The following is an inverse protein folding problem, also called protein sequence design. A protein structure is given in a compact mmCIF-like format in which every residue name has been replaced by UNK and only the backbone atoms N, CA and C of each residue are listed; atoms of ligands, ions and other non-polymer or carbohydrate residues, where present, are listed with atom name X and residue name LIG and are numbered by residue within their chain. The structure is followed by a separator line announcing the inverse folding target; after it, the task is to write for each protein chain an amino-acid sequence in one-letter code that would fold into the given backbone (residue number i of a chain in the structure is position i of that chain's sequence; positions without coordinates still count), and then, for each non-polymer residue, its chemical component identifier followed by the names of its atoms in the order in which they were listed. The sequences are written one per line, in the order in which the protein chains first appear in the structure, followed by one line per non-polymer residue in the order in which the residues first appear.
data_IF_996973880813
#
_entry.id   IF_996973880813
#
_cell.length_a   1.000
_cell.length_b   1.000
_cell.length_c   1.000
_cell.angle_alpha   90.00
_cell.angle_beta   90.00
_cell.angle_gamma   90.00
#
_symmetry.space_group_name_H-M   'P 1'
#
loop_
_entity.id
_entity.type
_entity.pdbx_description
1 polymer ?
#
# COMPACT_ATOMS: atom_id res chain seq x y z
N UNK A 1 80.51 7.25 6.96
CA UNK A 1 79.10 6.11 7.38
C UNK A 1 78.50 5.91 6.37
N UNK A 2 78.15 5.47 5.75
CA UNK A 2 76.62 5.34 4.87
C UNK A 2 75.59 4.80 5.16
N UNK A 3 74.53 5.01 5.74
CA UNK A 3 73.17 4.55 5.77
C UNK A 3 72.63 3.95 4.76
N UNK A 4 72.20 2.64 4.34
CA UNK A 4 71.49 2.54 3.48
C UNK A 4 70.04 2.34 4.10
N UNK A 5 69.19 2.72 2.97
CA UNK A 5 67.79 2.33 2.95
C UNK A 5 66.86 1.95 2.07
N UNK A 6 66.22 0.72 2.56
CA UNK A 6 65.94 -0.43 2.08
C UNK A 6 64.16 -0.20 1.94
N UNK A 7 64.02 0.26 0.99
CA UNK A 7 62.40 0.42 0.37
C UNK A 7 61.85 -0.68 0.35
N UNK A 8 60.83 -0.89 1.18
CA UNK A 8 59.54 -2.28 1.18
C UNK A 8 58.28 -1.67 -0.15
N UNK A 9 57.97 -2.59 -0.98
CA UNK A 9 57.48 -2.37 -1.57
C UNK A 9 56.62 -3.34 -1.32
N UNK A 10 54.83 -2.72 -1.03
CA UNK A 10 53.65 -3.04 -0.75
C UNK A 10 53.13 -3.33 -1.40
N UNK A 11 52.90 -4.51 -2.28
CA UNK A 11 51.65 -4.32 -3.03
C UNK A 11 50.37 -4.64 -2.83
N UNK A 12 49.77 -3.37 -2.52
CA UNK A 12 47.91 -3.42 -1.91
C UNK A 12 46.70 -4.54 -3.17
N UNK A 13 46.88 -5.81 -2.74
CA UNK A 13 45.78 -6.76 -3.88
C UNK A 13 44.42 -6.08 -3.21
N UNK A 14 44.15 -4.92 -3.67
CA UNK A 14 42.31 -4.99 -4.05
C UNK A 14 41.65 -6.22 -4.23
N UNK A 15 41.40 -7.08 -3.13
CA UNK A 15 40.42 -8.18 -2.97
C UNK A 15 39.32 -7.63 -3.76
N UNK A 16 38.84 -8.68 -4.79
CA UNK A 16 37.57 -8.33 -5.51
C UNK A 16 36.47 -8.73 -4.30
N UNK A 17 35.76 -8.42 -3.28
CA UNK A 17 34.57 -8.74 -2.93
C UNK A 17 33.38 -9.02 -3.70
N UNK A 18 33.10 -10.52 -3.23
CA UNK A 18 31.90 -10.89 -4.11
C UNK A 18 30.95 -10.03 -3.54
N UNK A 19 29.97 -9.30 -4.53
CA UNK A 19 28.61 -8.59 -4.17
C UNK A 19 27.76 -10.40 -3.87
N UNK A 20 27.59 -10.55 -3.01
CA UNK A 20 26.12 -11.76 -2.82
C UNK A 20 24.80 -11.57 -3.67
N UNK A 21 24.46 -12.71 -3.86
CA UNK A 21 23.44 -12.73 -4.86
C UNK A 21 22.36 -11.76 -4.14
N UNK A 22 21.76 -10.39 -5.04
CA UNK A 22 20.70 -9.91 -4.61
C UNK A 22 19.77 -10.85 -4.52
N UNK A 23 18.72 -11.12 -3.83
CA UNK A 23 17.52 -11.57 -3.78
C UNK A 23 17.12 -11.21 -5.19
N UNK A 24 16.95 -11.82 -5.76
CA UNK A 24 16.15 -11.82 -7.10
C UNK A 24 14.64 -10.96 -6.60
N UNK A 25 14.02 -9.97 -7.41
CA UNK A 25 12.41 -9.57 -7.18
C UNK A 25 11.64 -10.30 -7.60
N UNK A 26 10.61 -10.86 -6.49
CA UNK A 26 9.75 -11.70 -7.89
C UNK A 26 8.99 -11.06 -8.94
N UNK A 27 8.62 -11.69 -9.82
CA UNK A 27 7.70 -11.47 -10.85
C UNK A 27 6.28 -11.09 -10.46
N UNK A 28 5.43 -10.29 -11.23
CA UNK A 28 3.92 -10.14 -10.64
C UNK A 28 3.43 -11.28 -11.06
N UNK A 29 3.57 -12.25 -11.74
CA UNK A 29 2.80 -13.59 -11.68
C UNK A 29 3.19 -14.57 -10.75
N UNK A 30 4.58 -14.56 -10.45
CA UNK A 30 5.26 -15.00 -9.03
C UNK A 30 4.50 -14.99 -7.72
N UNK A 31 4.32 -12.94 -7.37
CA UNK A 31 3.72 -12.44 -6.07
C UNK A 31 1.99 -13.04 -6.43
N UNK A 32 1.34 -13.10 -7.07
CA UNK A 32 -0.24 -13.64 -7.79
C UNK A 32 -0.14 -14.66 -6.91
N UNK A 33 0.99 -16.39 -7.73
CA UNK A 33 0.62 -17.72 -7.33
C UNK A 33 1.23 -17.15 -5.98
N UNK A 34 1.95 -16.62 -5.46
CA UNK A 34 2.07 -16.26 -3.85
C UNK A 34 0.78 -16.09 -3.06
N UNK A 35 0.11 -15.12 -3.48
CA UNK A 35 -1.25 -14.28 -3.05
C UNK A 35 -2.16 -15.66 -3.18
N UNK A 36 -2.08 -16.60 -4.41
CA UNK A 36 -3.30 -17.70 -3.85
C UNK A 36 -2.92 -18.34 -3.55
N UNK A 37 -1.81 -18.90 -3.17
CA UNK A 37 -1.35 -19.87 -1.78
C UNK A 37 -1.77 -19.34 -0.14
N UNK A 38 -2.33 -18.04 -0.17
CA UNK A 38 -2.34 -17.45 1.25
C UNK A 38 -0.94 -17.26 2.47
N UNK A 39 -1.70 -16.77 2.84
CA UNK A 39 -0.75 -16.62 4.67
C UNK A 39 -0.21 -15.03 4.50
N UNK A 40 -0.46 -14.19 3.60
CA UNK A 40 0.19 -13.20 3.32
C UNK A 40 -0.74 -11.86 3.73
N UNK A 41 0.25 -10.48 3.98
CA UNK A 41 -0.66 -9.29 4.03
C UNK A 41 -0.40 -8.48 3.30
N UNK A 42 -1.42 -7.96 2.48
CA UNK A 42 -1.15 -6.87 1.35
C UNK A 42 -1.29 -5.65 1.81
N UNK A 43 -0.41 -4.59 1.79
CA UNK A 43 -0.32 -3.01 1.92
C UNK A 43 -0.99 -2.56 1.00
N UNK A 44 -1.85 -1.93 0.87
CA UNK A 44 -2.25 -1.33 -0.47
C UNK A 44 -2.69 0.58 0.03
N UNK A 45 -1.49 1.14 -0.77
CA UNK A 45 -1.73 2.40 -0.44
C UNK A 45 -3.16 2.19 -1.32
N UNK A 46 -3.73 3.86 -0.50
CA UNK A 46 -5.32 3.79 -1.11
C UNK A 46 -4.79 4.20 -2.64
N UNK A 47 -5.88 3.97 -3.62
CA UNK A 47 -6.04 4.13 -4.86
C UNK A 47 -5.87 5.58 -5.62
N UNK A 48 -5.81 6.10 -6.65
CA UNK A 48 -5.03 7.64 -7.38
C UNK A 48 -6.71 8.63 -6.42
N UNK A 49 -5.85 9.95 -5.97
CA UNK A 49 -6.84 10.48 -5.68
C UNK A 49 -6.56 11.57 -7.08
N UNK A 50 -7.83 12.55 -6.40
CA UNK A 50 -7.74 14.19 -7.19
C UNK A 50 -6.65 14.71 -6.72
N UNK A 51 -5.62 15.00 -6.98
CA UNK A 51 -4.44 16.14 -6.55
C UNK A 51 -5.09 17.27 -6.67
N UNK A 52 -6.11 17.82 -7.15
CA UNK A 52 -6.65 19.64 -7.16
C UNK A 52 -7.07 19.51 -5.94
N UNK A 53 -7.15 18.76 -5.01
CA UNK A 53 -7.83 19.15 -4.41
C UNK A 53 -7.14 18.18 -2.99
N UNK A 54 -7.14 19.20 -1.52
CA UNK A 54 -6.30 18.81 -0.56
C UNK A 54 -7.17 18.56 0.03
N UNK A 55 -7.08 17.92 1.25
CA UNK A 55 -7.86 17.62 2.75
C UNK A 55 -8.08 19.22 3.73
N UNK A 56 -8.85 19.80 3.95
CA UNK A 56 -9.19 20.80 4.52
C UNK A 56 -10.08 20.73 5.54
N UNK A 57 -10.96 19.61 5.88
CA UNK A 57 -11.24 19.48 7.04
C UNK A 57 -11.56 17.62 7.67
N UNK A 58 -11.05 17.30 8.69
CA UNK A 58 -10.38 15.97 9.30
C UNK A 58 -11.51 16.06 10.57
N UNK A 59 -12.33 16.62 10.65
CA UNK A 59 -12.73 16.96 12.24
C UNK A 59 -13.91 16.14 12.35
N UNK A 60 -14.68 15.80 11.21
CA UNK A 60 -15.69 14.46 10.84
C UNK A 60 -14.94 13.56 9.81
N UNK A 61 -14.60 12.11 10.29
CA UNK A 61 -14.13 11.55 9.14
C UNK A 61 -15.10 10.98 8.05
N UNK A 62 -16.61 10.94 8.81
CA UNK A 62 -17.81 10.48 7.81
C UNK A 62 -18.26 12.32 6.77
N UNK A 63 -17.85 12.96 7.09
CA UNK A 63 -17.59 13.83 5.90
C UNK A 63 -16.73 13.89 5.15
N UNK A 64 -16.95 13.19 3.83
CA UNK A 64 -15.94 13.13 2.64
C UNK A 64 -15.72 14.51 1.93
N UNK A 65 -16.46 15.70 2.29
CA UNK A 65 -16.19 16.45 1.70
C UNK A 65 -15.26 17.89 1.58
N UNK A 66 -15.07 17.60 3.29
CA UNK A 66 -13.57 18.25 3.63
C UNK A 66 -12.26 17.42 3.52
N UNK A 67 -12.29 16.55 2.47
CA UNK A 67 -10.94 15.18 2.35
C UNK A 67 -10.52 15.47 0.64
N UNK A 68 -9.36 15.45 0.42
CA UNK A 68 -9.00 14.57 -0.74
C UNK A 68 -9.65 13.06 -1.33
N UNK A 69 -10.33 13.19 -2.07
CA UNK A 69 -11.01 12.08 -2.20
C UNK A 69 -10.52 11.33 -3.81
N UNK A 70 -10.71 10.00 -3.85
CA UNK A 70 -10.36 9.20 -4.76
C UNK A 70 -10.43 9.94 -6.17
N UNK A 71 -10.02 9.93 -7.01
CA UNK A 71 -10.14 10.60 -8.74
C UNK A 71 -11.00 8.99 -9.39
N UNK A 72 -11.85 9.54 -10.75
CA UNK A 72 -12.16 8.33 -11.38
C UNK A 72 -11.16 7.47 -11.91
N UNK A 73 -10.01 7.88 -12.18
CA UNK A 73 -8.96 6.72 -12.24
C UNK A 73 -8.49 5.38 -10.55
N UNK A 74 -8.72 6.25 -10.04
CA UNK A 74 -8.58 5.78 -8.56
C UNK A 74 -9.50 5.11 -8.17
N UNK A 75 -10.73 5.01 -8.73
CA UNK A 75 -12.67 4.67 -8.29
C UNK A 75 -11.87 3.17 -9.43
N UNK A 76 -11.49 3.16 -10.88
CA UNK A 76 -11.43 2.20 -11.68
C UNK A 76 -10.08 0.90 -11.22
N UNK A 77 -9.00 1.49 -10.54
CA UNK A 77 -7.93 1.02 -10.11
C UNK A 77 -8.70 0.20 -9.19
N UNK A 78 -9.07 0.37 -8.44
CA UNK A 78 -9.93 -0.31 -7.28
C UNK A 78 -10.95 -1.18 -7.55
N UNK A 79 -11.51 -1.23 -8.48
CA UNK A 79 -11.99 -2.05 -8.90
C UNK A 79 -11.80 -3.07 -9.87
N UNK A 80 -10.65 -3.07 -10.51
CA UNK A 80 -10.00 -3.60 -11.22
C UNK A 80 -9.37 -4.84 -10.64
N UNK A 81 -8.81 -3.96 -9.45
CA UNK A 81 -7.71 -4.43 -8.51
C UNK A 81 -9.00 -5.92 -7.62
N UNK A 82 -10.09 -5.44 -7.48
CA UNK A 82 -10.81 -6.14 -6.65
C UNK A 82 -11.47 -6.94 -7.75
N UNK A 83 -12.02 -6.80 -8.91
CA UNK A 83 -12.42 -7.78 -10.20
C UNK A 83 -10.87 -8.75 -10.00
N UNK A 84 -9.75 -8.27 -10.26
CA UNK A 84 -8.82 -9.23 -10.62
C UNK A 84 -8.31 -10.45 -9.33
N UNK A 85 -8.68 -9.93 -7.99
CA UNK A 85 -8.25 -10.79 -6.94
C UNK A 85 -9.57 -11.77 -7.20
N UNK A 86 -10.75 -11.61 -7.36
CA UNK A 86 -11.96 -12.68 -8.06
C UNK A 86 -11.98 -13.46 -8.85
N UNK A 87 -11.29 -12.97 -10.15
CA UNK A 87 -10.52 -13.63 -11.42
C UNK A 87 -9.85 -14.35 -11.11
N UNK A 88 -8.77 -14.30 -10.57
CA UNK A 88 -7.57 -14.89 -9.85
C UNK A 88 -7.47 -16.05 -8.54
N UNK A 89 -8.95 -16.27 -8.66
CA UNK A 89 -8.95 -16.75 -7.25
C UNK A 89 -8.33 -16.49 -6.06
N UNK A 90 -7.96 -15.40 -5.51
CA UNK A 90 -7.05 -14.91 -4.36
C UNK A 90 -7.69 -14.88 -3.32
N UNK A 91 -7.44 -15.58 -2.22
CA UNK A 91 -8.55 -15.79 -1.13
C UNK A 91 -8.12 -14.65 -0.05
N UNK A 92 -9.32 -13.46 0.50
CA UNK A 92 -8.95 -12.35 1.42
C UNK A 92 -9.78 -13.03 2.51
N UNK A 93 -9.50 -12.83 3.76
CA UNK A 93 -10.41 -13.23 5.21
C UNK A 93 -10.59 -12.03 5.61
N UNK A 94 -9.96 -10.98 5.47
CA UNK A 94 -10.54 -9.14 6.11
C UNK A 94 -9.56 -8.41 5.12
N UNK A 95 -10.36 -7.32 5.30
CA UNK A 95 -9.71 -6.08 4.84
C UNK A 95 -9.88 -4.84 5.36
N UNK A 96 -8.63 -4.22 6.58
CA UNK A 96 -8.87 -3.38 7.00
C UNK A 96 -8.25 -2.18 6.28
N UNK A 97 -9.11 -0.64 7.17
CA UNK A 97 -8.99 0.43 6.24
C UNK A 97 -8.77 1.79 6.92
N UNK A 98 -7.66 2.58 6.63
CA UNK A 98 -8.09 4.06 7.55
C UNK A 98 -9.17 4.30 7.47
N UNK A 99 -9.49 5.27 8.37
CA UNK A 99 -10.70 6.28 8.18
C UNK A 99 -11.16 7.03 7.12
N UNK A 100 -9.86 7.23 6.25
CA UNK A 100 -10.13 8.57 5.46
C UNK A 100 -10.74 7.97 4.11
N UNK A 101 -11.68 8.64 3.47
CA UNK A 101 -12.52 8.23 2.58
C UNK A 101 -12.04 7.52 1.47
N UNK A 102 -10.65 8.20 1.10
CA UNK A 102 -9.89 7.56 -0.04
C UNK A 102 -9.70 6.39 0.25
N UNK A 103 -9.56 5.79 1.65
CA UNK A 103 -8.61 4.34 1.42
C UNK A 103 -10.05 3.63 1.91
N UNK A 104 -11.04 3.87 2.59
CA UNK A 104 -12.22 2.95 2.73
C UNK A 104 -13.00 3.16 1.54
N UNK A 105 -12.99 3.86 0.47
CA UNK A 105 -13.85 3.94 -0.73
C UNK A 105 -12.98 2.83 -1.54
N UNK A 106 -11.66 2.94 -1.76
CA UNK A 106 -10.46 2.35 -2.48
C UNK A 106 -11.26 0.32 -1.84
N UNK A 107 -11.14 0.10 -0.53
CA UNK A 107 -11.50 -0.88 0.29
C UNK A 107 -12.76 -1.59 -0.65
N UNK A 108 -13.65 -0.73 -0.03
CA UNK A 108 -15.47 -1.04 -0.58
C UNK A 108 -15.69 -1.20 -2.16
N UNK A 109 -14.91 -0.24 -3.20
CA UNK A 109 -15.20 -0.86 -4.58
C UNK A 109 -14.53 -2.12 -5.00
N UNK A 110 -13.43 -2.46 -3.96
CA UNK A 110 -12.37 -3.82 -4.37
C UNK A 110 -13.19 -5.20 -4.08
N UNK A 111 -13.25 -5.16 -2.84
CA UNK A 111 -14.14 -6.06 -1.40
C UNK A 111 -15.61 -5.98 -0.91
N UNK A 112 -16.00 -4.66 -1.27
CA UNK A 112 -17.58 -4.60 -0.46
C UNK A 112 -17.63 -4.60 1.03
N UNK A 113 -16.70 -5.63 1.68
CA UNK A 113 -16.71 -5.83 2.91
C UNK A 113 -15.10 -5.21 3.22
N UNK A 114 -15.17 -4.10 4.54
CA UNK A 114 -14.46 -3.55 5.30
C UNK A 114 -14.21 -3.56 6.64
N UNK A 115 -13.35 -3.20 7.49
CA UNK A 115 -13.35 -2.81 8.65
C UNK A 115 -12.81 -1.51 8.97
N UNK A 116 -13.14 -0.51 9.70
CA UNK A 116 -12.33 0.66 9.72
C UNK A 116 -11.78 0.40 10.91
N UNK A 117 -10.12 1.06 10.93
CA UNK A 117 -9.22 0.64 11.80
C UNK A 117 -8.31 2.65 12.55
N UNK A 118 -8.65 3.18 13.27
CA UNK A 118 -8.36 4.05 13.67
C UNK A 118 -6.75 4.11 13.53
N UNK A 119 -6.16 3.01 13.65
CA UNK A 119 -4.49 3.11 14.03
C UNK A 119 -4.07 2.96 13.38
N UNK A 120 -4.47 3.12 11.70
CA UNK A 120 -3.94 3.18 10.47
C UNK A 120 -4.57 4.77 9.95
N UNK A 121 -4.41 5.87 10.66
CA UNK A 121 -5.15 7.23 10.70
C UNK A 121 -3.47 7.62 9.81
N UNK A 122 -3.87 8.55 8.70
CA UNK A 122 -3.26 9.45 7.96
C UNK A 122 -2.18 10.53 9.24
N UNK A 123 -0.39 10.05 8.89
CA UNK A 123 0.23 10.79 9.88
C UNK A 123 0.32 12.26 9.61
N UNK A 124 0.01 13.04 8.76
CA UNK A 124 0.24 14.51 8.58
C UNK A 124 -0.26 15.30 8.86
N UNK A 125 -1.53 15.05 9.68
CA UNK A 125 -2.32 15.22 10.26
C UNK A 125 -1.92 15.12 12.15
N UNK A 126 -0.91 14.37 12.57
CA UNK A 126 -0.96 14.18 13.75
C UNK A 126 0.31 14.78 14.17
N UNK A 127 0.13 16.01 14.68
CA UNK A 127 1.37 16.56 15.64
C UNK A 127 2.11 16.17 16.53
N UNK A 128 0.96 15.00 17.33
CA UNK A 128 1.27 14.75 18.65
C UNK A 128 2.51 13.13 18.75
N UNK A 129 3.64 13.30 19.25
CA UNK A 129 4.79 12.02 18.78
C UNK A 129 4.32 11.03 19.58
N UNK A 130 3.74 10.76 20.69
CA UNK A 130 3.03 9.48 20.96
C UNK A 130 1.91 8.99 20.38
N UNK A 131 1.13 9.70 19.69
CA UNK A 131 0.25 9.48 19.13
C UNK A 131 0.53 9.08 17.85
N UNK A 132 1.89 9.84 16.95
CA UNK A 132 2.60 9.35 15.93
C UNK A 132 2.92 7.82 15.88
N UNK A 133 4.01 7.84 16.86
CA UNK A 133 4.22 6.47 17.33
C UNK A 133 3.32 5.23 17.60
N UNK A 134 2.54 5.43 18.46
CA UNK A 134 1.51 4.79 18.25
C UNK A 134 0.61 4.14 17.12
N UNK A 135 0.72 4.67 15.88
CA UNK A 135 -0.18 4.96 14.59
C UNK A 135 0.83 3.82 13.51
N UNK A 136 2.47 3.78 13.49
CA UNK A 136 3.59 3.51 13.19
C UNK A 136 3.24 1.98 13.88
N UNK A 137 3.56 2.02 15.32
CA UNK A 137 3.07 0.56 15.77
C UNK A 137 1.74 0.14 15.52
N UNK A 138 0.67 0.56 15.53
CA UNK A 138 -0.22 0.36 14.93
C UNK A 138 0.10 -0.75 13.51
N UNK A 139 0.13 0.43 12.42
CA UNK A 139 0.87 -0.35 11.27
C UNK A 139 1.46 -1.47 11.39
N UNK A 140 2.87 -1.69 12.08
CA UNK A 140 3.82 -2.42 12.22
C UNK A 140 3.05 -3.75 12.54
N UNK A 141 1.81 -3.91 13.64
CA UNK A 141 1.26 -4.46 14.06
C UNK A 141 -0.08 -5.64 13.08
N UNK A 142 -0.35 -4.60 12.08
CA UNK A 142 -0.85 -4.94 10.97
C UNK A 142 -0.03 -5.64 9.91
N UNK A 143 0.71 -5.50 9.99
CA UNK A 143 1.85 -6.04 8.48
C UNK A 143 2.52 -7.19 9.54
N UNK A 144 2.38 -7.33 11.08
CA UNK A 144 2.93 -8.62 11.16
C UNK A 144 1.93 -9.64 11.98
N UNK A 145 0.65 -9.55 11.96
CA UNK A 145 -0.53 -9.85 12.08
C UNK A 145 -0.77 -11.13 10.89
N UNK A 146 -0.38 -12.56 10.49
CA UNK A 146 -0.78 -13.33 9.78
C UNK A 146 -2.51 -13.56 10.11
N UNK A 147 -3.12 -14.07 8.97
CA UNK A 147 -4.23 -14.88 9.21
C UNK A 147 -4.48 -15.58 9.55
N UNK A 148 -6.04 -15.40 9.72
CA UNK A 148 -6.28 -17.20 10.60
C UNK A 148 -6.31 -17.71 10.01
N UNK A 149 -6.87 -17.51 8.65
CA UNK A 149 -6.69 -18.78 8.47
C UNK A 149 -5.84 -18.92 7.35
N UNK A 150 -4.63 -19.74 7.30
CA UNK A 150 -3.53 -19.21 6.82
C UNK A 150 -3.61 -19.87 4.92
N UNK A 151 -4.83 -20.00 4.63
CA UNK A 151 -4.33 -20.65 2.81
C UNK A 151 -5.86 -18.77 2.91
N UNK A 152 -5.79 -18.09 3.01
CA UNK A 152 -6.13 -16.74 3.05
C UNK A 152 -5.12 -15.37 3.51
N UNK A 153 -5.33 -14.16 2.71
CA UNK A 153 -5.30 -12.80 2.83
C UNK A 153 -5.74 -12.13 3.53
N UNK A 154 -4.90 -10.77 3.99
CA UNK A 154 -5.17 -9.98 4.94
C UNK A 154 -5.09 -8.85 4.39
N UNK A 155 -6.26 -7.90 3.61
CA UNK A 155 -5.97 -6.61 2.87
C UNK A 155 -6.10 -5.51 3.71
N UNK A 156 -4.82 -4.47 4.05
CA UNK A 156 -4.90 -3.42 4.53
C UNK A 156 -4.89 -2.10 3.83
N UNK A 157 -5.58 -1.46 3.36
CA UNK A 157 -5.38 -0.45 2.91
C UNK A 157 -5.38 1.27 4.01
N UNK A 158 -3.75 1.70 3.39
CA UNK A 158 -3.49 2.79 4.16
C UNK A 158 -2.85 4.25 3.18
N UNK A 159 -2.08 4.60 4.25
CA UNK A 159 -1.74 5.77 3.83
C UNK A 159 0.31 5.79 3.21
N UNK A 160 0.91 6.16 2.30
CA UNK A 160 2.45 6.22 1.95
C UNK A 160 3.35 6.29 3.16
N UNK A 161 2.81 7.30 3.92
CA UNK A 161 4.01 7.90 5.29
C UNK A 161 3.62 7.27 6.04
N UNK A 162 2.60 6.60 6.21
CA UNK A 162 2.22 5.36 7.19
C UNK A 162 3.53 4.21 7.06
N UNK A 163 3.93 3.71 5.49
CA UNK A 163 4.11 2.58 5.32
C UNK A 163 5.79 2.96 5.45
N UNK A 164 6.13 3.84 5.06
CA UNK A 164 7.63 4.39 4.98
C UNK A 164 7.66 4.66 6.52
N UNK A 165 7.54 5.44 7.39
CA UNK A 165 7.65 5.34 8.84
C UNK A 165 7.74 3.87 9.54
N UNK A 166 6.98 2.72 8.61
CA UNK A 166 6.78 1.72 9.43
C UNK A 166 8.28 0.89 9.22
N UNK A 167 8.29 0.75 7.48
CA UNK A 167 8.96 -0.61 7.39
C UNK A 167 9.80 0.17 5.92
N UNK A 168 10.36 1.63 5.93
CA UNK A 168 11.51 2.17 5.21
C UNK A 168 11.00 1.53 3.92
N UNK A 169 9.50 1.87 3.19
CA UNK A 169 9.06 1.32 1.89
C UNK A 169 8.28 2.39 1.32
N UNK A 170 8.70 3.15 0.24
CA UNK A 170 8.08 4.03 -0.39
C UNK A 170 7.38 3.53 -1.79
N UNK A 171 5.74 3.46 -1.70
CA UNK A 171 4.74 3.14 -2.78
C UNK A 171 4.37 4.14 -3.57
N UNK A 172 3.76 3.51 -5.17
CA UNK A 172 3.00 4.85 -5.41
C UNK A 172 1.44 4.76 -5.18
N UNK A 173 0.72 5.40 -5.11
CA UNK A 173 -0.82 5.39 -5.21
C UNK A 173 -1.18 3.97 -5.77
N UNK A 174 -2.42 3.41 -5.31
CA UNK A 174 -2.91 1.94 -5.78
C UNK A 174 -1.88 0.75 -5.85
N UNK A 175 -0.54 0.83 -5.71
CA UNK A 175 0.40 0.05 -5.64
C UNK A 175 -0.27 -0.86 -3.91
N UNK A 176 -0.10 -2.37 -4.13
CA UNK A 176 0.00 -3.06 -3.56
C UNK A 176 1.08 -3.55 -2.93
N UNK A 177 2.16 -3.45 -1.71
CA UNK A 177 2.83 -4.51 -1.27
C UNK A 177 2.88 -5.44 -0.55
N UNK A 178 3.46 -6.82 -1.26
CA UNK A 178 3.16 -8.24 -0.43
C UNK A 178 3.97 -8.20 0.55
N UNK A 179 3.51 -8.80 1.76
CA UNK A 179 4.27 -9.18 2.92
C UNK A 179 4.11 -10.81 3.19
N UNK A 180 5.17 -11.18 3.88
CA UNK A 180 5.11 -12.43 4.57
C UNK A 180 5.20 -11.85 6.35
N UNK A 181 4.24 -12.18 6.97
CA UNK A 181 4.07 -11.99 8.36
C UNK A 181 5.37 -12.65 9.53
N UNK A 182 6.51 -12.21 9.67
CA UNK A 182 7.35 -12.99 10.13
C UNK A 182 7.99 -12.30 11.85
N UNK A 183 8.43 -13.34 12.12
CA UNK A 183 8.85 -12.44 14.00
C UNK A 183 9.97 -11.95 14.18
N UNK A 184 11.06 -11.42 13.03
CA UNK A 184 11.87 -10.66 13.10
C UNK A 184 11.16 -9.19 12.17
N UNK A 185 9.84 -9.23 11.74
CA UNK A 185 9.62 -8.32 10.59
C UNK A 185 8.91 -8.53 9.77
N UNK A 186 8.27 -7.60 9.33
CA UNK A 186 6.92 -8.47 8.21
C UNK A 186 8.29 -8.25 6.65
N UNK A 187 8.47 -9.32 5.68
CA UNK A 187 9.38 -9.42 4.91
C UNK A 187 8.68 -8.91 3.64
N UNK A 188 9.00 -8.04 2.80
CA UNK A 188 8.54 -7.95 1.84
C UNK A 188 8.52 -8.30 0.46
N UNK A 189 7.89 -9.80 -0.62
CA UNK A 189 7.82 -10.52 -1.35
C UNK A 189 8.14 -8.97 -2.80
N UNK A 190 7.45 -8.54 -2.94
CA UNK A 190 7.31 -7.46 -3.59
C UNK A 190 5.85 -6.47 -3.76
N UNK A 191 6.01 -5.50 -5.23
CA UNK A 191 5.17 -4.86 -4.96
C UNK A 191 3.85 -4.89 -6.34
N UNK A 192 2.97 -5.45 -6.40
CA UNK A 192 2.11 -5.44 -7.41
C UNK A 192 1.00 -3.95 -7.87
N UNK A 193 1.24 -3.28 -9.06
CA UNK A 193 0.47 -2.24 -9.26
C UNK A 193 -1.28 -2.62 -10.44
N UNK A 194 -2.00 -1.85 -10.48
CA UNK A 194 -3.34 -2.23 -10.99
C UNK A 194 -3.53 -2.82 -12.46
N UNK A 195 -2.36 -2.79 -12.92
CA UNK A 195 -1.87 -3.26 -14.62
C UNK A 195 -1.69 -4.61 -14.16
N UNK A 196 -1.04 -5.10 -13.28
CA UNK A 196 -0.72 -6.54 -13.35
C UNK A 196 -1.74 -7.50 -13.22
N UNK A 197 -2.76 -6.95 -12.88
CA UNK A 197 -4.35 -7.63 -12.52
C UNK A 197 -4.99 -7.54 -14.16
N UNK A 198 -5.97 -8.57 -14.76
CA UNK A 198 -6.32 -8.75 -15.28
C UNK A 198 -7.64 -7.35 -15.89
N UNK A 199 -7.70 -6.72 -16.94
CA UNK A 199 -8.72 -5.71 -17.12
C UNK A 199 -9.85 -6.36 -16.65
N UNK A 200 -10.77 -5.02 -15.81
CA UNK A 200 -12.34 -5.33 -15.50
C UNK A 200 -13.31 -5.78 -16.46
N UNK A 201 -13.99 -6.92 -15.74
CA UNK A 201 -15.16 -7.40 -17.25
C UNK A 201 -15.84 -6.14 -17.17
N UNK A 202 -15.89 -5.51 -18.29
CA UNK A 202 -16.64 -4.54 -19.36
C UNK A 202 -17.50 -4.28 -18.78
N UNK A 203 -18.41 -5.59 -18.25
CA UNK A 203 -20.01 -5.53 -18.09
C UNK A 203 -20.77 -5.12 -16.49
N UNK A 204 -18.79 -4.98 -15.69
CA UNK A 204 -19.38 -4.61 -14.28
C UNK A 204 -18.74 -3.15 -13.94
N UNK A 205 -18.03 -2.70 -15.05
CA UNK A 205 -17.05 -1.24 -15.37
C UNK A 205 -19.39 -0.17 -14.71
N UNK A 206 -19.27 0.17 -13.50
CA UNK A 206 -20.14 1.07 -12.50
C UNK A 206 -20.09 2.32 -13.91
N UNK A 207 -20.82 3.04 -14.32
CA UNK A 207 -20.86 4.23 -14.94
C UNK A 207 -20.21 5.11 -13.99
N UNK A 208 -19.23 6.12 -14.21
CA UNK A 208 -18.75 7.21 -13.63
C UNK A 208 -19.90 8.38 -13.20
N UNK A 209 -20.41 8.40 -11.83
CA UNK A 209 -21.69 9.07 -11.55
C UNK A 209 -21.27 10.56 -12.23
N UNK A 210 -22.18 10.91 -12.89
CA UNK A 210 -22.21 11.98 -13.46
C UNK A 210 -22.22 13.04 -12.14
N UNK A 211 -20.93 14.33 -11.84
CA UNK A 211 -21.28 15.11 -11.30
C UNK A 211 -22.91 16.01 -11.46
N UNK A 212 -23.49 16.08 -10.04
CA UNK A 212 -24.36 16.67 -9.55
C UNK A 212 -24.69 17.95 -10.59
N UNK A 213 -25.20 18.14 -12.10
CA UNK A 213 -25.05 19.04 -12.29
C UNK A 213 -25.87 20.34 -11.54
N UNK A 214 -24.95 21.48 -11.29
CA UNK A 214 -25.83 22.44 -9.89
C UNK A 214 -26.67 22.99 -10.82
N UNK A 215 -27.91 22.81 -10.40
CA UNK A 215 -29.28 23.17 -11.26
C UNK A 215 -29.14 24.82 -11.15
N UNK A 216 -29.14 25.41 -12.54
CA UNK A 216 -28.89 26.59 -12.53
C UNK A 216 -29.92 27.00 -11.90
N UNK A 217 -29.47 28.11 -10.76
CA UNK A 217 -30.59 29.18 -9.84
C UNK A 217 -31.63 29.67 -10.74
N UNK A 218 -32.69 29.12 -11.22
CA UNK A 218 -33.52 30.56 -11.93
C UNK A 218 -33.53 32.06 -11.38
N UNK A 219 -33.30 33.15 -11.54
CA UNK A 219 -33.17 34.30 -11.00
C UNK A 219 -34.54 34.37 -11.12
N UNK A 220 -35.41 34.40 -10.16
CA UNK A 220 -36.53 35.36 -9.90
C UNK A 220 -36.34 36.47 -9.17
#
# INVERSE_FOLDING_TARGET
MARRVSGFFGALLFGLVPMGPGAEEMSAEQLIERLQGGGLVVFWRHAETDRSHDDYDISDMDDCAGQRNLSTLGRNHSRRVGDGFRALEIPVEQVLTSPFCRNWETASLAFEEYEIRYDLFNLPWVRDEDRRAHLIDGLVRHLHTPPADPYSNIVVVGHDLNLRQAVDLEIQEAELAIFVPAHDGPELLGVLAPSDFPEPDADRIAPVPGTPEREASDPH
#
